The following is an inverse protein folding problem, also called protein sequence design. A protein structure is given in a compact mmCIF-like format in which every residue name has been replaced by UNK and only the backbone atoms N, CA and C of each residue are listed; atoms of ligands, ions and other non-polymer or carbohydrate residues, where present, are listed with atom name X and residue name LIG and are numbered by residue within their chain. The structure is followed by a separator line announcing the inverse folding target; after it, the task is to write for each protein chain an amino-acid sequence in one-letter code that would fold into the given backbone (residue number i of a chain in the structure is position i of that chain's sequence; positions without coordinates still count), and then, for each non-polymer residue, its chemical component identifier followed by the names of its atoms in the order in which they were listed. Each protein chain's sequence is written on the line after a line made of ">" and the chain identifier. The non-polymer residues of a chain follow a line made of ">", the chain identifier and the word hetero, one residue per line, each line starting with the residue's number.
data_IF_566504488678
#
_entry.id   IF_566504488678
#
_cell.length_a   1.000
_cell.length_b   1.000
_cell.length_c   1.000
_cell.angle_alpha   90.00
_cell.angle_beta   90.00
_cell.angle_gamma   90.00
#
_symmetry.space_group_name_H-M   'P 1'
#
loop_
_entity.id
_entity.type
_entity.pdbx_description
1 polymer ?
#
# COMPACT_ATOMS: atom_id res chain seq x y z
N UNK A 1 -9.93 10.04 -7.22
CA UNK A 1 -8.68 9.26 -6.33
C UNK A 1 -7.18 9.48 -6.93
N UNK A 2 -6.20 10.13 -6.25
CA UNK A 2 -5.43 10.91 -6.87
C UNK A 2 -4.30 9.55 -6.51
N UNK A 3 -4.33 8.80 -5.53
CA UNK A 3 -3.40 8.59 -4.43
C UNK A 3 -2.95 7.32 -5.50
N UNK A 4 -3.39 6.71 -6.36
CA UNK A 4 -3.11 5.18 -6.97
C UNK A 4 -2.86 5.23 -8.90
N UNK A 5 -1.87 4.97 -8.92
CA UNK A 5 -1.37 4.83 -10.38
C UNK A 5 -1.64 3.13 -10.57
N UNK A 6 -2.39 2.83 -11.54
CA UNK A 6 -2.77 1.71 -12.52
C UNK A 6 -1.88 1.90 -13.82
N UNK A 7 -0.59 1.54 -13.98
CA UNK A 7 -0.18 1.75 -15.43
C UNK A 7 -0.51 0.23 -16.14
N UNK A 8 -1.30 -0.86 -15.65
CA UNK A 8 -2.14 -2.02 -15.95
C UNK A 8 -2.97 -2.44 -15.42
N UNK A 9 -3.45 -3.07 -16.30
CA UNK A 9 -5.26 -4.28 -15.82
C UNK A 9 -4.97 -5.32 -15.18
N UNK A 10 -5.60 -6.09 -15.12
CA UNK A 10 -5.99 -7.57 -14.41
C UNK A 10 -4.53 -8.41 -13.98
N UNK A 11 -4.59 -9.53 -13.37
CA UNK A 11 -3.73 -10.06 -12.85
C UNK A 11 -3.82 -11.64 -13.11
N UNK A 12 -2.80 -12.29 -12.38
CA UNK A 12 -3.34 -13.60 -12.37
C UNK A 12 -3.08 -14.57 -10.84
N UNK A 13 -3.87 -15.36 -10.71
CA UNK A 13 -4.04 -15.39 -9.37
C UNK A 13 -2.58 -16.48 -8.98
N UNK A 14 -2.21 -16.26 -7.63
CA UNK A 14 -0.54 -16.88 -7.19
C UNK A 14 -0.78 -17.64 -5.61
N UNK A 15 -1.66 -17.48 -5.08
CA UNK A 15 -1.45 -17.59 -3.58
C UNK A 15 -3.19 -17.51 -3.12
N UNK A 16 -3.50 -18.40 -1.90
CA UNK A 16 -4.93 -18.44 -1.10
C UNK A 16 -5.24 -16.96 -1.06
N UNK A 17 -4.71 -15.66 -0.81
CA UNK A 17 -4.89 -14.55 -0.68
C UNK A 17 -5.34 -14.09 -1.78
N UNK A 18 -5.57 -14.59 -3.05
CA UNK A 18 -6.29 -14.05 -4.77
C UNK A 18 -7.37 -14.84 -4.67
N UNK A 19 -7.75 -15.70 -3.54
CA UNK A 19 -9.45 -16.85 -4.28
C UNK A 19 -10.06 -15.51 -4.03
N UNK A 20 -10.15 -14.51 -3.41
CA UNK A 20 -11.67 -13.56 -3.16
C UNK A 20 -10.82 -11.79 -3.52
N UNK A 21 -9.96 -11.67 -4.71
CA UNK A 21 -9.68 -10.60 -4.91
C UNK A 21 -10.65 -9.84 -5.74
N UNK A 22 -10.54 -8.35 -4.31
CA UNK A 22 -11.55 -7.46 -4.74
C UNK A 22 -11.50 -7.18 -6.60
N UNK A 23 -9.89 -7.30 -6.85
CA UNK A 23 -10.62 -6.48 -8.16
C UNK A 23 -11.11 -7.39 -9.10
N UNK A 24 -10.68 -8.86 -9.05
CA UNK A 24 -11.75 -10.04 -9.75
C UNK A 24 -13.17 -9.75 -9.42
N UNK A 25 -13.63 -9.38 -8.21
CA UNK A 25 -15.23 -9.26 -7.89
C UNK A 25 -15.51 -8.04 -8.60
N UNK A 26 -14.55 -6.85 -8.34
CA UNK A 26 -15.52 -5.59 -8.92
C UNK A 26 -15.53 -5.52 -10.82
N UNK A 27 -14.84 -6.34 -11.00
CA UNK A 27 -14.54 -6.56 -12.69
C UNK A 27 -15.84 -7.51 -13.08
N UNK A 28 -16.07 -8.56 -12.67
CA UNK A 28 -17.18 -9.23 -12.54
C UNK A 28 -18.62 -8.59 -12.61
N UNK A 29 -18.73 -7.55 -11.83
CA UNK A 29 -19.98 -6.68 -11.49
C UNK A 29 -20.00 -5.76 -12.52
N UNK A 30 -18.87 -5.21 -13.52
CA UNK A 30 -18.65 -4.42 -14.69
C UNK A 30 -18.85 -5.54 -16.05
N UNK A 31 -19.55 -6.87 -15.84
CA UNK A 31 -18.82 -7.59 -17.25
C UNK A 31 -17.59 -7.67 -17.41
N UNK A 32 -16.77 -7.57 -16.81
CA UNK A 32 -15.14 -7.55 -17.10
C UNK A 32 -14.49 -8.58 -16.79
N UNK A 33 -13.70 -8.75 -17.55
CA UNK A 33 -12.52 -10.30 -17.19
C UNK A 33 -11.33 -9.96 -16.00
N UNK A 34 -11.37 -10.54 -14.84
CA UNK A 34 -10.06 -9.78 -14.09
C UNK A 34 -8.66 -10.07 -14.31
N UNK A 35 -8.92 -11.52 -15.25
CA UNK A 35 -7.18 -12.20 -16.07
C UNK A 35 -7.32 -11.55 -17.32
N UNK A 36 -7.83 -10.56 -17.86
CA UNK A 36 -7.40 -9.80 -18.95
C UNK A 36 -6.58 -8.96 -18.78
N UNK A 37 -5.42 -8.71 -19.32
CA UNK A 37 -4.24 -7.83 -18.84
C UNK A 37 -3.70 -7.02 -19.86
N UNK A 38 -3.91 -5.74 -19.61
CA UNK A 38 -3.84 -3.98 -20.83
C UNK A 38 -3.02 -3.43 -19.76
N UNK A 39 -2.73 -2.78 -21.17
CA UNK A 39 -2.06 -1.30 -20.66
C UNK A 39 -3.31 -0.20 -20.99
N UNK A 40 -3.38 0.27 -19.56
CA UNK A 40 -4.15 1.35 -18.84
C UNK A 40 -4.01 3.13 -19.66
N UNK A 41 -5.51 3.75 -19.72
CA UNK A 41 -4.72 4.85 -20.05
C UNK A 41 -4.36 6.04 -19.47
N UNK A 42 -4.14 5.45 -18.32
CA UNK A 42 -3.49 6.11 -17.64
C UNK A 42 -2.00 5.81 -16.94
N UNK A 43 -1.41 4.98 -17.69
CA UNK A 43 -0.08 5.08 -18.01
C UNK A 43 1.07 5.83 -17.54
N UNK A 44 0.92 7.03 -18.21
CA UNK A 44 1.71 7.95 -18.18
C UNK A 44 1.26 9.05 -17.11
N UNK A 45 0.62 8.66 -16.03
CA UNK A 45 -0.03 9.42 -14.98
C UNK A 45 0.80 10.03 -14.05
N UNK A 46 1.89 9.37 -13.93
CA UNK A 46 3.18 10.13 -12.91
C UNK A 46 3.62 11.51 -13.57
N UNK A 47 3.54 11.81 -15.16
CA UNK A 47 3.87 12.64 -15.99
C UNK A 47 3.38 13.43 -16.36
N UNK A 48 1.96 13.36 -15.86
CA UNK A 48 0.39 14.15 -16.09
C UNK A 48 1.00 15.43 -15.55
N UNK A 49 -0.02 16.32 -16.40
CA UNK A 49 0.43 17.67 -15.74
C UNK A 49 -1.28 18.17 -16.01
N UNK A 50 -1.43 19.34 -14.63
CA UNK A 50 -2.04 19.91 -15.07
C UNK A 50 -2.31 21.29 -16.04
N UNK A 51 -3.76 21.93 -16.26
CA UNK A 51 -3.04 22.77 -17.09
C UNK A 51 -2.44 24.22 -16.86
N UNK A 52 -2.17 24.32 -15.57
CA UNK A 52 -1.17 25.60 -15.14
C UNK A 52 0.32 24.65 -15.06
N UNK A 53 0.76 23.90 -15.66
CA UNK A 53 1.91 23.38 -15.87
C UNK A 53 2.73 22.05 -15.10
N UNK A 54 2.29 22.26 -13.33
CA UNK A 54 2.23 21.79 -12.69
C UNK A 54 2.37 20.16 -12.71
N UNK A 55 3.12 19.18 -12.05
CA UNK A 55 2.13 17.84 -12.02
C UNK A 55 0.96 17.77 -11.46
N UNK A 56 0.30 16.71 -11.98
CA UNK A 56 -0.98 16.10 -11.33
C UNK A 56 -0.67 15.57 -10.06
N UNK A 57 0.36 14.85 -9.90
CA UNK A 57 1.51 14.93 -8.50
C UNK A 57 2.46 15.70 -8.06
N UNK A 58 2.20 15.83 -6.47
CA UNK A 58 2.54 16.82 -6.50
C UNK A 58 4.41 16.09 -5.33
N UNK A 59 4.92 17.00 -5.23
CA UNK A 59 6.33 16.56 -4.84
C UNK A 59 6.42 16.20 -3.55
N UNK A 60 6.41 14.89 -3.11
CA UNK A 60 5.86 14.08 -1.74
C UNK A 60 5.06 13.60 -1.70
N UNK A 61 4.01 13.49 -2.43
CA UNK A 61 2.72 12.75 -2.50
C UNK A 61 3.27 10.88 -2.25
N UNK A 62 2.63 10.12 -1.98
CA UNK A 62 3.09 8.87 -1.81
C UNK A 62 1.75 8.21 -3.21
N UNK A 63 2.14 7.38 -3.95
CA UNK A 63 0.97 6.78 -4.83
C UNK A 63 1.64 5.48 -4.67
N UNK A 64 0.38 4.62 -4.46
CA UNK A 64 0.09 3.42 -5.08
C UNK A 64 -0.04 2.64 -6.35
N UNK A 65 1.11 2.09 -6.24
CA UNK A 65 1.22 1.22 -7.72
C UNK A 65 0.39 -0.41 -8.09
N UNK A 66 0.10 -0.67 -8.91
CA UNK A 66 -0.32 -1.78 -9.25
C UNK A 66 -1.46 -2.32 -8.21
N UNK A 67 -2.66 -1.14 -7.92
CA UNK A 67 -3.82 -1.53 -6.95
C UNK A 67 -4.73 -2.95 -7.75
N UNK A 68 -4.70 -2.39 -9.20
CA UNK A 68 -5.53 -3.63 -10.22
C UNK A 68 -4.69 -4.45 -11.01
N UNK A 69 -3.50 -4.84 -9.96
CA UNK A 69 -2.83 -5.66 -10.46
C UNK A 69 -1.76 -6.22 -10.12
N UNK A 70 -0.37 -6.60 -10.45
CA UNK A 70 0.76 -7.16 -9.74
C UNK A 70 1.94 -6.14 -10.64
N UNK A 71 2.76 -5.23 -9.56
CA UNK A 71 4.03 -4.37 -10.63
C UNK A 71 4.64 -5.44 -11.28
N UNK A 72 4.98 -6.99 -10.75
CA UNK A 72 5.87 -7.88 -11.20
C UNK A 72 5.31 -8.96 -12.51
N UNK A 73 4.06 -8.59 -12.54
CA UNK A 73 3.17 -9.60 -13.30
C UNK A 73 4.18 -10.04 -14.68
N UNK A 74 4.21 -11.30 -15.43
CA UNK A 74 4.89 -12.00 -16.14
C UNK A 74 4.46 -10.92 -17.68
N UNK A 75 2.97 -10.69 -17.51
CA UNK A 75 2.37 -9.96 -18.54
C UNK A 75 2.90 -8.55 -18.61
N UNK A 76 3.51 -8.08 -17.83
CA UNK A 76 3.53 -5.97 -17.90
C UNK A 76 5.15 -6.53 -18.72
N UNK A 77 5.74 -7.38 -18.40
CA UNK A 77 7.36 -7.29 -18.70
C UNK A 77 7.85 -5.99 -20.02
N UNK A 78 7.12 -6.13 -20.47
CA UNK A 78 7.23 -5.13 -21.88
C UNK A 78 6.74 -3.45 -21.49
N UNK A 79 5.82 -3.61 -20.83
CA UNK A 79 5.60 -2.45 -20.21
C UNK A 79 6.36 -2.07 -18.58
N UNK A 80 7.17 -2.50 -18.34
CA UNK A 80 7.38 -2.25 -16.69
C UNK A 80 8.68 -1.35 -16.83
N UNK A 81 9.82 -1.11 -17.76
CA UNK A 81 10.96 -0.67 -18.36
C UNK A 81 10.51 0.98 -18.04
N UNK A 82 9.61 0.98 -18.75
CA UNK A 82 8.92 2.33 -19.18
C UNK A 82 8.26 3.28 -17.72
N UNK A 83 7.73 2.06 -17.15
CA UNK A 83 7.17 2.47 -15.71
C UNK A 83 8.37 3.03 -14.36
N UNK A 84 9.24 2.32 -14.68
CA UNK A 84 10.66 2.03 -13.90
C UNK A 84 11.06 3.60 -13.93
N UNK A 85 11.40 4.21 -15.93
CA UNK A 85 11.37 5.35 -15.72
C UNK A 85 10.69 6.39 -15.87
N UNK A 86 9.56 6.34 -15.24
CA UNK A 86 8.62 7.22 -14.59
C UNK A 86 8.96 7.50 -13.27
N UNK A 87 9.19 6.63 -12.73
CA UNK A 87 9.42 6.60 -10.98
C UNK A 87 10.78 7.54 -10.73
N UNK A 88 11.73 6.91 -11.53
CA UNK A 88 13.08 7.73 -11.62
C UNK A 88 13.01 9.21 -11.77
N UNK A 89 12.39 9.67 -13.45
CA UNK A 89 11.58 11.36 -13.25
C UNK A 89 11.28 11.71 -12.11
N UNK A 90 10.63 11.07 -11.48
CA UNK A 90 9.57 11.60 -10.34
C UNK A 90 10.15 10.86 -9.25
N UNK A 91 11.36 11.54 -9.04
CA UNK A 91 12.55 10.97 -7.66
C UNK A 91 11.59 12.01 -6.47
N UNK A 92 11.28 13.29 -7.08
CA UNK A 92 10.41 14.16 -5.91
C UNK A 92 9.05 13.43 -4.96
N UNK A 93 8.48 11.88 -5.93
CA UNK A 93 6.99 11.91 -5.49
C UNK A 93 7.68 9.94 -4.53
N UNK A 94 7.09 9.76 -4.03
CA UNK A 94 7.03 8.11 -3.28
C UNK A 94 6.13 6.94 -4.31
N UNK A 95 6.70 6.34 -4.36
CA UNK A 95 5.85 4.99 -5.01
C UNK A 95 6.01 3.71 -3.86
N UNK A 96 4.99 3.41 -3.87
CA UNK A 96 4.17 2.24 -2.84
C UNK A 96 4.39 1.12 -3.44
N UNK A 97 5.21 0.01 -4.17
CA UNK A 97 4.59 -1.19 -4.50
C UNK A 97 4.53 -2.01 -3.81
N UNK A 98 3.61 -3.14 -3.67
CA UNK A 98 3.34 -4.55 -3.27
C UNK A 98 3.06 -5.21 -4.29
N UNK A 99 3.47 -6.51 -4.08
CA UNK A 99 3.66 -7.81 -4.67
C UNK A 99 3.22 -9.28 -3.97
N UNK A 100 2.41 -10.28 -4.71
CA UNK A 100 3.23 -11.20 -4.69
C UNK A 100 3.37 -12.45 -5.08
N UNK A 101 4.92 -11.66 -5.61
CA UNK A 101 5.64 -11.96 -6.93
C UNK A 101 7.33 -11.93 -6.27
N UNK A 102 7.80 -11.63 -5.07
CA UNK A 102 8.86 -11.31 -4.73
C UNK A 102 9.99 -12.02 -5.27
N UNK A 103 10.20 -13.16 -5.55
CA UNK A 103 10.79 -14.40 -6.77
C UNK A 103 11.24 -13.55 -8.30
N UNK A 104 10.75 -12.57 -8.56
CA UNK A 104 10.63 -12.19 -9.80
C UNK A 104 10.97 -10.47 -9.62
N UNK A 105 11.12 -10.39 -8.65
CA UNK A 105 11.83 -8.71 -8.39
C UNK A 105 13.00 -8.40 -9.10
N UNK A 106 14.55 -9.71 -8.64
CA UNK A 106 15.68 -9.16 -9.08
C UNK A 106 15.91 -9.33 -10.24
N UNK A 107 15.13 -9.92 -10.99
CA UNK A 107 14.79 -9.78 -12.15
C UNK A 107 14.33 -8.84 -12.79
N UNK A 108 13.67 -8.00 -12.33
CA UNK A 108 12.94 -6.78 -13.11
C UNK A 108 13.63 -5.64 -12.54
N UNK A 109 14.37 -5.38 -11.88
CA UNK A 109 14.96 -4.20 -11.41
C UNK A 109 15.80 -3.39 -12.63
N UNK A 110 15.10 -1.62 -13.23
CA UNK A 110 16.05 -2.08 -13.25
C UNK A 110 17.66 -2.08 -13.81
N UNK A 111 18.37 -1.56 -14.45
CA UNK A 111 19.97 -1.78 -14.54
C UNK A 111 20.74 -0.71 -13.81
N UNK A 112 19.93 0.39 -13.46
CA UNK A 112 20.59 1.25 -12.65
C UNK A 112 20.02 1.43 -11.36
N UNK A 113 19.34 0.34 -10.77
CA UNK A 113 18.80 0.32 -10.06
C UNK A 113 19.50 0.10 -8.53
N UNK A 114 20.93 -0.44 -8.87
CA UNK A 114 21.69 -0.26 -7.32
C UNK A 114 21.61 -1.06 -6.55
N UNK A 115 21.51 -0.19 -5.11
CA UNK A 115 21.27 -0.54 -4.04
C UNK A 115 19.35 -0.34 -3.85
N UNK A 116 19.32 0.61 -4.50
CA UNK A 116 17.16 0.78 -4.38
C UNK A 116 17.56 2.62 -4.61
N UNK A 117 16.47 2.90 -5.11
CA UNK A 117 16.16 4.05 -5.21
C UNK A 117 15.61 4.79 -3.85
N UNK A 118 15.82 6.05 -3.70
CA UNK A 118 15.21 6.66 -2.10
C UNK A 118 13.91 7.04 -2.17
N UNK A 119 13.01 6.84 -3.02
CA UNK A 119 11.69 7.37 -3.89
C UNK A 119 10.79 6.02 -3.28
N UNK A 120 11.40 4.66 -2.82
CA UNK A 120 10.76 3.65 -3.36
C UNK A 120 10.12 2.75 -2.51
N UNK A 121 9.26 3.09 -1.82
CA UNK A 121 8.66 1.82 -0.97
C UNK A 121 8.25 0.32 -0.87
N UNK A 122 8.92 -0.82 -0.81
CA UNK A 122 8.85 -1.89 -1.57
C UNK A 122 8.14 -2.66 -0.39
N UNK A 123 7.01 -3.31 -0.64
CA UNK A 123 5.99 -4.47 0.13
C UNK A 123 5.59 -5.65 -0.38
N UNK A 124 6.10 -6.60 0.15
CA UNK A 124 5.32 -7.91 -0.01
C UNK A 124 4.03 -8.36 0.80
N UNK A 125 2.87 -8.73 -0.03
CA UNK A 125 1.80 -9.20 0.76
C UNK A 125 1.89 -10.48 1.24
N UNK A 126 1.75 -11.04 2.66
CA UNK A 126 1.77 -12.03 2.99
C UNK A 126 0.08 -12.13 4.48
N UNK A 127 -0.58 -13.00 3.84
CA UNK A 127 -1.97 -13.67 4.08
C UNK A 127 -2.37 -14.81 5.12
N UNK A 128 -1.18 -15.23 5.50
CA UNK A 128 -0.84 -16.04 6.41
C UNK A 128 1.00 -16.39 6.45
N UNK A 129 1.18 -17.37 7.63
CA UNK A 129 2.16 -17.24 7.71
C UNK A 129 3.13 -18.09 6.90
N UNK A 130 2.42 -19.34 6.02
CA UNK A 130 3.25 -20.11 4.95
C UNK A 130 3.46 -18.40 4.02
N UNK A 131 2.74 -17.79 3.46
CA UNK A 131 3.35 -16.61 2.88
C UNK A 131 4.29 -15.41 3.32
N UNK A 132 4.54 -15.70 4.40
CA UNK A 132 5.29 -14.90 5.32
C UNK A 132 7.02 -15.39 5.16
N UNK A 133 6.71 -16.81 5.74
CA UNK A 133 7.90 -17.84 5.83
C UNK A 133 8.37 -17.71 4.32
N UNK A 134 7.52 -18.10 3.27
CA UNK A 134 7.86 -17.74 1.96
C UNK A 134 8.42 -16.28 1.39
N UNK A 135 7.86 -15.38 1.59
CA UNK A 135 8.30 -14.22 0.77
C UNK A 135 9.05 -13.52 1.74
N UNK A 136 8.97 -13.01 2.96
CA UNK A 136 9.79 -12.16 4.12
C UNK A 136 11.15 -11.92 3.63
N UNK A 137 11.55 -13.61 3.42
CA UNK A 137 13.25 -13.99 3.76
C UNK A 137 13.77 -13.56 2.07
N UNK A 138 12.35 -13.58 1.21
CA UNK A 138 13.21 -12.84 -0.25
C UNK A 138 13.43 -11.43 -0.01
N UNK A 139 12.30 -10.58 0.24
CA UNK A 139 11.93 -9.11 0.70
C UNK A 139 13.08 -8.72 1.54
N UNK A 140 14.15 -9.54 2.21
CA UNK A 140 14.79 -9.10 3.20
C UNK A 140 16.06 -9.05 2.67
N UNK A 141 16.42 -9.76 1.36
CA UNK A 141 17.60 -10.22 0.51
C UNK A 141 17.26 -9.14 -0.67
N UNK A 142 15.99 -8.61 -1.05
CA UNK A 142 16.53 -7.86 -2.20
C UNK A 142 16.93 -6.34 -2.04
N UNK A 143 17.85 -5.35 -2.73
CA UNK A 143 18.02 -4.09 -2.30
C UNK A 143 16.90 -2.98 -2.77
N UNK A 144 15.65 -3.08 -1.68
CA UNK A 144 15.36 -1.88 -1.72
C UNK A 144 15.84 -1.20 -0.46
N UNK A 145 15.76 0.38 -0.08
CA UNK A 145 15.82 0.78 0.99
C UNK A 145 14.70 1.48 1.90
N UNK A 146 13.68 1.14 1.59
CA UNK A 146 12.46 1.13 2.22
C UNK A 146 11.47 -0.21 2.54
N UNK A 147 11.42 -0.76 3.36
CA UNK A 147 10.79 -2.14 3.08
C UNK A 147 9.94 -2.60 4.27
N UNK A 148 8.38 -3.15 3.05
CA UNK A 148 7.34 -3.28 4.75
C UNK A 148 6.65 -4.59 3.90
N UNK A 149 5.43 -4.74 5.01
CA UNK A 149 4.87 -6.10 4.82
C UNK A 149 2.97 -6.02 4.65
N UNK A 150 2.48 -6.22 4.05
CA UNK A 150 0.80 -6.35 4.37
C UNK A 150 0.23 -7.32 4.09
N UNK A 151 -0.07 -7.69 5.55
CA UNK A 151 -0.83 -8.54 5.67
C UNK A 151 -2.69 -8.33 5.47
N UNK A 152 -2.88 -8.02 4.33
CA UNK A 152 -4.40 -7.70 3.60
C UNK A 152 -4.68 -8.74 1.81
N UNK A 153 -5.32 -9.43 2.04
CA UNK A 153 -5.69 -10.05 3.10
C UNK A 153 -5.25 -10.71 4.07
N UNK A 154 -5.78 -10.74 5.72
CA UNK A 154 -5.04 -11.48 6.83
C UNK A 154 -6.42 -12.62 6.78
N UNK A 155 -5.60 -13.84 6.58
CA UNK A 155 -6.64 -14.67 6.69
C UNK A 155 -6.06 -16.15 7.35
N UNK A 156 -4.90 -15.48 8.42
CA UNK A 156 -4.67 -16.21 9.70
C UNK A 156 -3.11 -15.77 10.63
N UNK A 157 -3.29 -16.66 11.31
CA UNK A 157 -2.50 -15.74 12.22
C UNK A 157 -0.70 -15.86 11.80
N UNK A 158 0.06 -14.76 12.20
CA UNK A 158 1.38 -14.36 11.73
C UNK A 158 2.30 -14.17 13.08
N UNK A 159 3.14 -15.01 12.70
CA UNK A 159 4.26 -14.56 13.77
C UNK A 159 5.28 -13.83 12.65
N UNK A 160 5.79 -12.50 12.90
CA UNK A 160 6.78 -11.94 12.28
C UNK A 160 8.19 -11.70 12.87
N UNK A 161 7.92 -11.74 14.57
CA UNK A 161 9.29 -11.35 15.40
C UNK A 161 10.43 -11.75 14.97
N UNK A 162 10.83 -12.14 14.10
CA UNK A 162 11.77 -12.60 13.17
C UNK A 162 12.41 -12.39 12.82
N UNK A 163 11.17 -12.32 11.61
CA UNK A 163 11.64 -11.11 10.61
C UNK A 163 11.92 -9.77 11.21
N UNK A 164 11.46 -9.14 11.91
CA UNK A 164 11.37 -7.77 12.54
C UNK A 164 12.46 -7.66 13.00
N UNK A 165 13.03 -8.26 14.13
CA UNK A 165 14.42 -7.70 14.41
C UNK A 165 15.67 -7.72 13.73
N UNK A 166 15.08 -7.91 12.66
CA UNK A 166 15.87 -8.04 11.49
C UNK A 166 16.04 -6.63 11.43
N UNK A 167 15.51 -5.86 12.10
CA UNK A 167 15.33 -4.12 11.57
C UNK A 167 15.30 -3.45 10.23
N UNK A 168 15.20 -4.32 9.21
CA UNK A 168 14.91 -3.80 7.62
C UNK A 168 13.83 -3.32 7.08
N UNK A 169 12.54 -3.87 8.26
CA UNK A 169 10.90 -3.92 7.75
C UNK A 169 10.66 -2.32 9.12
N UNK A 170 9.92 -1.76 8.24
CA UNK A 170 9.76 -0.42 8.86
C UNK A 170 8.34 -0.10 9.04
N UNK A 171 7.56 -0.62 8.12
CA UNK A 171 6.01 -0.70 8.28
C UNK A 171 5.33 -2.12 8.47
N UNK A 172 4.13 -2.78 8.94
CA UNK A 172 3.27 -3.43 8.64
C UNK A 172 1.79 -2.88 8.52
N UNK A 173 0.73 -3.15 7.47
CA UNK A 173 0.02 -2.79 6.97
C UNK A 173 -0.74 -3.91 6.85
N UNK A 174 -2.42 -4.07 7.62
CA UNK A 174 -3.23 -5.34 7.97
C UNK A 174 -4.42 -4.93 7.77
N UNK A 175 -5.49 -5.94 6.80
CA UNK A 175 -6.57 -5.68 6.70
C UNK A 175 -7.19 -6.98 6.39
N UNK A 176 -8.51 -6.74 6.63
CA UNK A 176 -9.67 -8.26 6.09
C UNK A 176 -9.77 -8.20 4.63
N UNK A 177 -10.02 -9.07 4.12
CA UNK A 177 -11.09 -9.81 3.01
C UNK A 177 -12.34 -9.04 2.84
N UNK A 178 -12.78 -8.59 1.05
CA UNK A 178 -13.81 -7.81 1.54
C UNK A 178 -14.72 -8.50 0.15
N UNK A 179 -15.43 -8.05 0.38
CA UNK A 179 -16.74 -8.80 -0.58
C UNK A 179 -17.17 -9.86 -0.41
N UNK A 180 -17.93 -10.91 -1.17
CA UNK A 180 -18.30 -12.38 -1.46
C UNK A 180 -17.23 -13.29 -1.13
N UNK A 181 -17.36 -14.21 -0.30
CA UNK A 181 -16.69 -15.04 0.23
C UNK A 181 -15.56 -14.76 0.98
N UNK A 182 -15.40 -13.74 1.37
CA UNK A 182 -14.46 -13.15 2.49
C UNK A 182 -14.41 -13.78 3.82
N UNK A 183 -13.19 -14.37 3.59
CA UNK A 183 -12.87 -15.00 5.14
C UNK A 183 -12.63 -14.05 6.26
N UNK A 184 -12.95 -14.84 7.17
CA UNK A 184 -13.04 -13.93 8.28
C UNK A 184 -11.63 -13.11 8.91
N UNK A 185 -11.35 -11.86 9.64
CA UNK A 185 -10.10 -11.79 9.50
C UNK A 185 -10.45 -11.38 11.54
N UNK A 186 -9.66 -12.36 12.03
CA UNK A 186 -9.64 -12.47 13.53
C UNK A 186 -8.87 -10.75 14.34
N UNK A 187 -9.99 -10.56 15.12
CA UNK A 187 -9.07 -9.15 15.99
C UNK A 187 -7.79 -9.84 16.82
N UNK A 188 -7.95 -10.54 17.08
CA UNK A 188 -6.72 -11.05 17.87
C UNK A 188 -5.61 -11.32 16.91
N UNK A 189 -5.78 -11.67 15.52
CA UNK A 189 -4.27 -11.90 15.16
C UNK A 189 -3.81 -10.34 14.57
N UNK A 190 -5.09 -9.22 14.54
CA UNK A 190 -4.20 -7.90 14.22
C UNK A 190 -4.00 -7.54 15.26
N UNK A 191 -4.38 -7.98 17.13
CA UNK A 191 -3.91 -7.75 18.07
C UNK A 191 -1.92 -8.04 18.43
N UNK A 192 -1.96 -9.25 17.42
CA UNK A 192 -0.62 -9.76 17.75
C UNK A 192 0.00 -8.91 16.81
N UNK A 193 0.06 -8.67 15.85
CA UNK A 193 0.63 -8.00 14.74
C UNK A 193 1.22 -6.85 15.32
N UNK A 194 0.32 -6.13 15.64
CA UNK A 194 0.53 -5.07 16.16
C UNK A 194 1.43 -5.14 17.38
N UNK A 195 1.17 -6.03 18.55
CA UNK A 195 1.83 -6.39 19.14
C UNK A 195 4.09 -6.48 19.44
N UNK A 196 3.56 -7.08 18.19
CA UNK A 196 5.30 -7.68 17.76
C UNK A 196 5.37 -6.25 16.83
N UNK A 197 4.61 -5.37 15.98
CA UNK A 197 5.59 -4.23 15.37
C UNK A 197 5.33 -3.40 16.36
N UNK A 198 5.37 -3.11 17.60
CA UNK A 198 5.53 -2.05 18.87
C UNK A 198 6.96 -2.71 19.47
N UNK A 199 6.85 -3.95 19.50
CA UNK A 199 8.40 -4.61 20.20
C UNK A 199 9.58 -4.10 19.61
N UNK A 200 9.54 -3.89 18.33
CA UNK A 200 10.49 -3.64 17.31
C UNK A 200 10.69 -2.01 16.46
N UNK A 201 9.62 -1.03 16.48
CA UNK A 201 9.80 -0.12 16.53
C UNK A 201 9.24 0.47 14.86
N UNK A 202 8.36 -0.76 14.75
CA UNK A 202 8.02 -1.21 13.06
C UNK A 202 6.76 -0.78 13.21
N UNK A 203 6.54 0.28 12.30
CA UNK A 203 4.67 1.29 12.27
C UNK A 203 3.61 -0.12 11.99
N UNK A 204 2.88 0.37 12.57
CA UNK A 204 1.72 -0.87 12.22
C UNK A 204 0.46 0.05 12.21
N UNK A 205 -0.56 -0.51 10.88
CA UNK A 205 -1.45 0.63 10.73
C UNK A 205 -2.68 -0.85 10.01
N UNK A 206 -3.71 -1.06 10.78
CA UNK A 206 -5.24 -1.63 10.70
C UNK A 206 -5.95 -0.97 9.91
N UNK A 207 -5.46 -0.98 8.33
CA UNK A 207 -6.29 -0.22 7.05
C UNK A 207 -8.17 -0.73 7.04
N UNK A 208 -8.63 -1.86 7.83
CA UNK A 208 -9.83 -2.19 7.28
C UNK A 208 -9.80 -3.24 8.07
N UNK A 209 -11.22 -3.80 8.65
CA UNK A 209 -11.67 -5.39 9.15
C UNK A 209 -11.62 -6.23 7.86
N UNK A 210 -12.73 -5.92 7.08
CA UNK A 210 -12.69 -6.85 5.74
C UNK A 210 -14.14 -6.87 6.47
N UNK A 211 -15.25 -7.41 5.28
CA UNK A 211 -16.50 -7.63 5.45
C UNK A 211 -16.75 -8.80 6.75
N UNK A 212 -15.89 -9.87 6.83
CA UNK A 212 -16.25 -10.73 7.70
C UNK A 212 -15.23 -10.35 8.89
N UNK A 213 -15.65 -10.20 10.09
CA UNK A 213 -14.44 -9.79 11.32
C UNK A 213 -14.55 -10.76 12.70
N UNK A 214 -13.94 -11.40 13.12
CA UNK A 214 -13.95 -11.79 14.33
C UNK A 214 -13.74 -11.03 15.34
N UNK A 215 -14.49 -11.03 16.68
CA UNK A 215 -13.69 -10.51 17.76
C UNK A 215 -14.49 -10.82 18.94
N UNK A 216 -13.85 -11.25 19.93
CA UNK A 216 -14.47 -12.21 21.64
C UNK A 216 -15.19 -13.25 20.75
N UNK A 217 -15.19 -14.11 20.09
CA UNK A 217 -15.84 -15.02 19.94
C UNK A 217 -17.00 -14.60 19.33
N UNK A 218 -17.45 -13.43 18.55
CA UNK A 218 -18.40 -12.90 17.79
C UNK A 218 -17.76 -12.69 16.31
N UNK A 219 -18.73 -12.97 15.18
CA UNK A 219 -18.35 -13.02 14.08
C UNK A 219 -19.51 -11.61 13.83
N UNK A 220 -18.77 -10.72 13.35
CA UNK A 220 -19.59 -9.45 12.22
C UNK A 220 -19.40 -9.57 11.16
N UNK A 221 -20.63 -8.77 10.16
CA UNK A 221 -20.74 -8.86 8.92
C UNK A 221 -20.71 -6.93 8.81
N UNK A 222 -19.73 -6.90 8.12
CA UNK A 222 -19.72 -5.14 7.72
C UNK A 222 -19.62 -4.87 6.72
N UNK A 223 -20.17 -4.73 5.82
CA UNK A 223 -20.57 -4.47 4.33
C UNK A 223 -20.19 -3.15 4.42
N UNK A 224 -19.32 -2.42 4.20
CA UNK A 224 -19.30 -0.93 3.90
C UNK A 224 -17.87 -0.41 3.99
N UNK A 225 -16.92 -0.49 2.82
CA UNK A 225 -15.62 -0.27 2.99
C UNK A 225 -15.37 1.01 4.06
N UNK A 226 -15.94 2.03 3.85
CA UNK A 226 -15.93 3.09 4.90
C UNK A 226 -15.62 2.99 6.41
N UNK A 227 -16.59 1.77 6.53
CA UNK A 227 -17.40 1.76 8.43
C UNK A 227 -16.54 0.60 8.64
N UNK A 228 -15.66 -0.14 7.61
CA UNK A 228 -14.46 -1.04 8.01
C UNK A 228 -13.37 -0.11 8.56
N UNK A 229 -13.15 1.12 7.51
CA UNK A 229 -11.80 1.65 8.09
C UNK A 229 -12.26 2.22 8.85
N UNK A 230 -13.25 2.61 9.33
CA UNK A 230 -13.62 3.93 10.45
C UNK A 230 -13.34 2.50 11.80
N UNK A 231 -13.92 1.19 11.59
CA UNK A 231 -13.69 0.56 13.09
C UNK A 231 -12.72 -0.18 13.31
N UNK A 232 -11.39 -0.40 12.23
CA UNK A 232 -10.17 -0.46 11.95
C UNK A 232 -9.43 0.37 12.91
N UNK A 233 -9.45 1.69 12.63
CA UNK A 233 -9.04 2.77 13.59
C UNK A 233 -9.78 2.92 14.76
N UNK A 234 -10.64 3.07 15.25
CA UNK A 234 -11.65 2.86 16.35
C UNK A 234 -10.63 1.58 17.11
N UNK A 235 -10.13 1.27 16.48
CA UNK A 235 -9.48 -0.47 17.05
C UNK A 235 -8.47 -0.14 18.29
N UNK A 236 -7.97 1.17 17.68
CA UNK A 236 -6.47 1.18 18.50
C UNK A 236 -5.43 0.85 18.74
N UNK A 237 -5.32 0.01 17.77
CA UNK A 237 -3.83 -0.77 16.85
C UNK A 237 -2.90 -0.51 16.68
N UNK A 238 -3.18 0.94 15.30
CA UNK A 238 -2.11 2.03 14.70
C UNK A 238 -1.32 2.54 16.01
N UNK A 239 -0.10 2.25 15.30
CA UNK A 239 1.08 3.38 15.93
C UNK A 239 2.02 3.55 14.99
N UNK A 240 2.77 4.57 15.31
CA UNK A 240 4.07 4.82 14.62
C UNK A 240 5.31 4.61 15.42
N UNK A 241 6.55 3.29 14.57
CA UNK A 241 7.44 3.80 15.17
C UNK A 241 8.51 4.09 14.51
N UNK A 242 9.90 3.90 14.44
CA UNK A 242 10.95 4.39 13.76
C UNK A 242 10.23 5.23 12.38
N UNK A 243 10.19 6.37 12.51
CA UNK A 243 9.55 7.36 10.83
C UNK A 243 10.89 6.87 9.41
N UNK A 244 10.12 6.43 8.58
CA UNK A 244 10.48 6.17 7.49
C UNK A 244 11.17 7.50 6.76
N UNK A 245 12.42 8.02 6.48
CA UNK A 245 12.65 8.89 6.28
C UNK A 245 13.66 8.84 4.44
N UNK A 246 12.37 9.46 3.49
CA UNK A 246 12.72 9.38 2.01
C UNK A 246 13.68 10.47 1.53
N UNK A 247 14.35 10.42 0.95
CA UNK A 247 15.19 11.44 0.21
C UNK A 247 14.87 11.67 -0.99
N UNK A 248 14.43 12.31 -1.26
CA UNK A 248 13.33 13.20 -2.42
C UNK A 248 14.01 14.13 -2.70
N UNK A 249 14.45 14.12 -4.63
CA UNK A 249 15.28 15.15 -4.93
C UNK A 249 14.05 15.56 -6.22
N UNK A 250 14.73 17.11 -6.77
CA UNK A 250 14.26 17.77 -7.92
C UNK A 250 14.77 16.98 -9.32
N UNK A 251 14.56 17.27 -10.68
CA UNK A 251 15.09 16.84 -11.63
C UNK A 251 16.46 16.96 -11.89
N UNK A 252 17.30 17.84 -11.34
CA UNK A 252 18.75 18.28 -11.09
C UNK A 252 19.31 17.25 -9.71
N UNK A 253 18.64 16.66 -8.71
CA UNK A 253 18.81 15.85 -7.94
C UNK A 253 19.55 16.49 -6.68
N UNK A 254 18.83 17.52 -6.12
CA UNK A 254 19.07 17.96 -5.24
C UNK A 254 18.20 17.95 -4.16
N UNK A 255 18.47 17.64 -2.96
CA UNK A 255 17.14 17.41 -1.73
C UNK A 255 16.10 18.24 -1.84
N UNK A 256 15.01 18.10 -1.98
CA UNK A 256 13.80 18.99 -1.62
C UNK A 256 13.80 19.41 -0.10
N UNK A 257 13.55 20.15 -0.20
CA UNK A 257 13.47 20.82 1.53
C UNK A 257 11.85 20.22 1.97
N UNK A 258 12.18 19.64 3.25
CA UNK A 258 10.52 19.19 4.12
C UNK A 258 9.28 20.40 3.63
N UNK A 259 9.68 21.42 3.94
CA UNK A 259 8.50 22.60 3.64
C UNK A 259 8.17 22.54 2.40
N UNK A 260 8.56 22.29 1.36
CA UNK A 260 8.12 22.09 -0.15
C UNK A 260 7.56 21.40 -0.75
N UNK A 261 7.31 20.22 0.24
CA UNK A 261 7.07 18.74 0.12
C UNK A 261 5.41 18.49 0.68
N UNK A 262 4.89 18.19 -0.53
CA UNK A 262 3.60 17.54 0.31
C UNK A 262 3.39 16.78 1.10
N UNK A 263 3.07 17.66 2.33
CA UNK A 263 2.65 16.93 3.71
C UNK A 263 1.43 16.20 3.87
N UNK A 264 1.54 15.01 3.51
CA UNK A 264 0.31 14.09 4.36
C UNK A 264 -0.55 14.74 5.90
N UNK A 265 -1.09 15.28 5.66
CA UNK A 265 -1.62 15.38 7.23
C UNK A 265 -2.28 14.32 7.44
N UNK A 266 -1.50 13.62 8.51
CA UNK A 266 -1.76 12.50 9.67
C UNK A 266 -2.37 13.90 10.02
N UNK A 267 -3.74 14.26 10.06
CA UNK A 267 -4.52 15.12 11.20
C UNK A 267 -5.06 14.21 12.12
N UNK A 268 -5.52 14.49 13.29
CA UNK A 268 -6.26 13.63 14.27
C UNK A 268 -7.20 13.06 13.07
N UNK A 269 -8.45 11.90 13.52
CA UNK A 269 -8.83 11.32 13.10
C UNK A 269 -10.25 12.28 12.67
N UNK A 270 -10.35 12.81 11.73
CA UNK A 270 -11.85 13.82 11.27
C UNK A 270 -12.93 13.20 12.47
N UNK A 271 -13.46 14.26 12.99
CA UNK A 271 -14.49 14.41 13.89
C UNK A 271 -15.58 14.18 13.73
N UNK A 272 -16.10 14.21 12.08
CA UNK A 272 -17.17 13.91 11.47
C UNK A 272 -16.81 12.72 10.64
N UNK A 273 -15.83 12.11 10.41
CA UNK A 273 -16.12 10.75 9.61
C UNK A 273 -15.30 9.73 10.35
N UNK A 274 -14.51 9.94 11.58
CA UNK A 274 -13.60 8.92 12.26
C UNK A 274 -12.17 8.32 11.10
N UNK A 275 -12.22 9.39 10.02
CA UNK A 275 -11.19 8.94 8.79
C UNK A 275 -9.61 9.38 9.19
N UNK A 276 -9.37 8.93 9.08
CA UNK A 276 -7.49 9.33 9.30
C UNK A 276 -7.77 10.13 8.05
N UNK A 277 -7.53 11.05 7.82
CA UNK A 277 -7.23 11.81 6.92
C UNK A 277 -5.84 11.78 6.01
N UNK A 278 -5.47 10.80 5.24
CA UNK A 278 -4.46 10.53 5.01
C UNK A 278 -4.28 11.27 3.61
N UNK A 279 -4.23 12.27 3.91
CA UNK A 279 -4.32 12.84 2.52
C UNK A 279 -4.57 14.76 2.59
N UNK A 280 -4.65 15.24 1.78
CA UNK A 280 -5.30 16.52 1.77
C UNK A 280 -6.16 16.45 1.54
N UNK A 281 -7.48 16.27 2.45
CA UNK A 281 -8.85 15.98 2.11
C UNK A 281 -9.24 15.27 2.46
N UNK A 282 -10.48 14.89 3.18
CA UNK A 282 -11.19 13.63 3.19
C UNK A 282 -11.60 13.40 1.78
N UNK A 283 -11.42 12.61 1.04
CA UNK A 283 -11.56 11.61 -0.36
C UNK A 283 -12.94 11.13 0.04
N UNK A 284 -13.51 10.68 1.46
CA UNK A 284 -14.94 9.93 1.82
C UNK A 284 -15.73 10.79 1.92
N UNK A 285 -15.69 11.95 2.22
CA UNK A 285 -16.75 12.97 2.73
C UNK A 285 -16.99 13.65 1.60
N UNK A 286 -15.99 14.33 1.01
CA UNK A 286 -16.06 15.45 0.58
C UNK A 286 -16.44 16.98 1.01
N UNK A 287 -16.06 16.57 2.34
CA UNK A 287 -16.51 17.76 3.27
C UNK A 287 -15.57 18.45 3.62
N UNK A 288 -14.15 17.82 4.29
CA UNK A 288 -13.15 17.97 5.03
C UNK A 288 -12.48 19.12 4.01
N UNK A 289 -12.62 20.28 4.02
CA UNK A 289 -11.52 21.55 3.51
C UNK A 289 -10.93 21.64 4.29
N UNK A 290 -9.41 21.76 4.29
CA UNK A 290 -8.84 21.63 5.64
C UNK A 290 -9.16 22.96 6.12
N UNK A 291 -8.85 23.01 7.61
CA UNK A 291 -9.29 24.02 8.10
C UNK A 291 -8.46 24.65 8.21
N UNK A 292 -8.33 26.41 7.93
CA UNK A 292 -7.31 27.31 7.93
C UNK A 292 -6.97 27.25 9.12
N UNK A 293 -5.60 26.84 8.73
CA UNK A 293 -4.90 27.33 10.09
C UNK A 293 -4.45 28.80 10.44
N UNK A 294 -5.58 29.71 11.07
CA UNK A 294 -5.28 30.65 11.54
C UNK A 294 -4.22 30.74 12.89
N UNK A 295 -3.18 31.71 11.98
CA UNK A 295 -2.13 31.46 13.45
C UNK A 295 -2.88 31.68 14.81
#
# INVERSE_FOLDING_TARGET
>A
MHDIWNPWHGCVKVSEGCAHCYMYFLDGLRGNVGSKIYKTQGFDYPLQRXRGGGYKIRSGEQIRVCMTSDFFLXXADNWREAAWRMMKERSDVRFFLLTKRPERVEXCXPSDWGDGWDNVXFNVTCENQRRADERIPILLNLPFKHKGIMTAPLIGPIEXDXFLSXGQIEQVIAGGENYDGARPCDFDWVKSXSAQCRSHXVSFYFIETGTVFXKDGKTYRIXGKRLQSEMALKAGXNHIGKPMKFHLTDPLGFEIEKEFLHQPXFGPSCERCGSXCIXNGCSKCGRCRQPEHNV
#
